data_IF_364208796634
#
_entry.id   IF_364208796634
#
_cell.length_a   1.000
_cell.length_b   1.000
_cell.length_c   1.000
_cell.angle_alpha   90.00
_cell.angle_beta   90.00
_cell.angle_gamma   90.00
#
_symmetry.space_group_name_H-M   'P 1'
#
loop_
_entity.id
_entity.type
_entity.pdbx_description
1 polymer ?
#
# COMPACT_ATOMS: atom_id res chain seq x y z
N UNK A 1 11.40 27.90 -52.34
CA UNK A 1 11.59 26.46 -51.67
C UNK A 1 11.87 26.21 -49.99
N UNK A 2 11.11 26.78 -49.15
CA UNK A 2 10.92 26.86 -47.11
C UNK A 2 9.97 26.70 -47.10
N UNK A 3 9.09 25.91 -47.43
CA UNK A 3 8.03 25.29 -46.59
C UNK A 3 8.09 24.07 -46.16
N UNK A 4 9.07 23.44 -46.90
CA UNK A 4 9.00 22.20 -46.09
C UNK A 4 9.88 20.98 -45.23
N UNK A 5 10.78 22.01 -44.29
CA UNK A 5 11.83 21.48 -43.54
C UNK A 5 10.98 21.65 -42.24
N UNK A 6 10.00 22.87 -42.04
CA UNK A 6 9.30 22.71 -40.41
C UNK A 6 8.76 21.58 -40.18
N UNK A 7 7.64 21.08 -41.34
CA UNK A 7 7.29 19.59 -40.93
C UNK A 7 7.81 18.97 -40.72
N UNK A 8 8.83 18.30 -40.50
CA UNK A 8 9.65 17.05 -41.00
C UNK A 8 10.44 17.08 -39.14
N UNK A 9 10.34 18.15 -38.68
CA UNK A 9 10.99 18.26 -37.14
C UNK A 9 9.80 18.04 -36.39
N UNK A 10 8.68 18.82 -36.82
CA UNK A 10 7.84 18.25 -36.30
C UNK A 10 7.19 17.11 -35.78
N UNK A 11 7.36 16.40 -36.92
CA UNK A 11 6.92 14.72 -36.84
C UNK A 11 7.65 13.69 -36.28
N UNK A 12 9.52 14.39 -36.34
CA UNK A 12 10.22 13.43 -35.99
C UNK A 12 10.00 13.20 -34.12
N UNK A 13 10.02 14.29 -33.51
CA UNK A 13 10.06 14.94 -32.36
C UNK A 13 8.77 14.63 -31.42
N UNK A 14 7.73 14.03 -32.39
CA UNK A 14 5.74 13.70 -31.53
C UNK A 14 6.57 11.97 -31.93
N UNK A 15 7.41 11.36 -32.69
CA UNK A 15 7.58 9.99 -32.94
C UNK A 15 8.63 9.69 -31.59
N UNK A 16 9.13 10.19 -31.57
CA UNK A 16 10.27 9.89 -30.02
C UNK A 16 9.96 10.12 -29.39
N UNK A 17 9.05 10.99 -28.61
CA UNK A 17 8.53 11.69 -27.43
C UNK A 17 7.28 10.15 -27.01
N UNK A 18 6.47 9.45 -28.10
CA UNK A 18 5.29 8.57 -28.32
C UNK A 18 6.50 7.13 -28.00
N UNK A 19 7.22 6.99 -28.58
CA UNK A 19 8.09 5.88 -28.26
C UNK A 19 8.55 5.75 -27.03
N UNK A 20 8.96 6.82 -26.07
CA UNK A 20 9.68 6.38 -24.74
C UNK A 20 8.53 6.79 -24.28
N UNK A 21 7.36 6.83 -23.90
CA UNK A 21 6.38 7.14 -22.96
C UNK A 21 5.96 5.58 -23.14
N UNK A 22 5.95 4.88 -24.37
CA UNK A 22 5.75 3.65 -24.87
C UNK A 22 6.31 2.25 -23.84
N UNK A 23 7.86 2.89 -23.77
CA UNK A 23 8.96 1.88 -22.95
C UNK A 23 8.18 2.26 -22.13
N UNK A 24 8.24 3.21 -21.24
CA UNK A 24 8.01 3.25 -19.76
C UNK A 24 6.70 3.04 -19.41
N UNK A 25 5.37 2.78 -20.15
CA UNK A 25 4.34 2.11 -19.40
C UNK A 25 4.91 0.68 -19.46
N UNK A 26 5.58 -0.17 -20.67
CA UNK A 26 5.63 -1.26 -20.89
C UNK A 26 6.76 -1.93 -19.52
N UNK A 27 7.94 -1.49 -18.90
CA UNK A 27 8.97 -1.24 -18.06
C UNK A 27 7.73 -1.05 -16.28
N UNK A 28 7.07 -0.39 -16.46
CA UNK A 28 6.11 -0.28 -15.27
C UNK A 28 5.10 -1.12 -15.68
N UNK A 29 4.80 -1.83 -16.48
CA UNK A 29 3.65 -3.05 -16.60
C UNK A 29 4.90 -4.09 -16.06
N UNK A 30 5.42 -4.46 -16.19
CA UNK A 30 6.73 -5.54 -15.98
C UNK A 30 7.39 -5.19 -14.18
N UNK A 31 7.14 -3.67 -13.82
CA UNK A 31 7.64 -4.17 -12.57
C UNK A 31 6.59 -4.39 -11.42
N UNK A 32 5.36 -3.91 -12.32
CA UNK A 32 3.78 -4.11 -11.32
C UNK A 32 3.37 -5.76 -11.20
N UNK A 33 3.80 -6.23 -12.39
CA UNK A 33 3.88 -7.53 -12.32
C UNK A 33 4.55 -8.61 -11.69
N UNK A 34 5.94 -8.11 -11.36
CA UNK A 34 6.93 -8.66 -10.75
C UNK A 34 6.47 -8.95 -9.40
N UNK A 35 6.45 -7.51 -9.25
CA UNK A 35 5.63 -7.45 -7.33
C UNK A 35 4.44 -8.20 -7.32
N UNK A 36 3.79 -8.29 -7.98
CA UNK A 36 2.53 -9.07 -7.75
C UNK A 36 2.45 -10.97 -7.89
N UNK A 37 3.49 -11.14 -8.74
CA UNK A 37 3.71 -12.60 -8.87
C UNK A 37 4.69 -13.10 -7.45
N UNK A 38 5.72 -12.04 -7.14
CA UNK A 38 6.25 -12.37 -5.78
C UNK A 38 5.37 -12.11 -4.62
N UNK A 39 3.84 -12.15 -4.66
CA UNK A 39 2.87 -11.92 -3.46
C UNK A 39 2.13 -13.26 -3.75
N UNK A 40 2.18 -13.61 -5.28
CA UNK A 40 0.86 -14.90 -5.76
C UNK A 40 2.09 -15.96 -5.33
N UNK A 41 3.18 -16.03 -5.84
CA UNK A 41 4.11 -17.31 -5.46
C UNK A 41 4.18 -17.69 -4.21
N UNK A 42 3.65 -16.97 -3.08
CA UNK A 42 3.42 -17.24 -1.44
C UNK A 42 2.03 -17.75 -1.24
N UNK A 43 1.28 -17.66 -2.01
CA UNK A 43 -0.12 -18.64 -2.19
C UNK A 43 -0.09 -19.94 -2.48
N UNK A 44 0.77 -20.37 -2.95
CA UNK A 44 0.70 -21.96 -3.09
C UNK A 44 -0.39 -22.25 -3.82
N UNK A 45 -0.95 -21.41 -5.30
CA UNK A 45 -1.68 -21.72 -6.21
C UNK A 45 -1.39 -23.05 -7.18
N UNK A 46 -2.04 -24.23 -7.28
CA UNK A 46 -1.76 -25.47 -8.16
C UNK A 46 -1.89 -25.03 -9.60
N UNK A 47 -2.71 -24.16 -9.98
CA UNK A 47 -3.56 -23.25 -10.85
C UNK A 47 -2.22 -22.37 -12.04
N UNK A 48 -1.77 -22.80 -12.88
CA UNK A 48 -0.65 -21.43 -13.50
C UNK A 48 -1.48 -20.55 -13.92
N UNK A 49 -2.73 -20.69 -14.57
CA UNK A 49 -3.31 -20.13 -15.15
C UNK A 49 -4.36 -19.22 -14.20
N UNK A 50 -4.76 -19.53 -13.17
CA UNK A 50 -4.72 -18.65 -12.11
C UNK A 50 -4.02 -17.94 -11.53
N UNK A 51 -2.71 -18.90 -11.40
CA UNK A 51 -1.43 -17.90 -11.09
C UNK A 51 -1.43 -16.36 -11.78
N UNK A 52 -1.46 -16.54 -13.25
CA UNK A 52 -1.80 -16.13 -13.90
C UNK A 52 -2.85 -14.38 -13.96
N UNK A 53 -3.73 -15.06 -13.72
CA UNK A 53 -4.95 -14.37 -13.50
C UNK A 53 -5.14 -13.20 -12.35
N UNK A 54 -4.15 -14.16 -11.10
CA UNK A 54 -4.22 -13.30 -9.87
C UNK A 54 -3.22 -12.53 -10.10
N UNK A 55 -1.88 -12.59 -10.46
CA UNK A 55 -0.83 -11.92 -10.26
C UNK A 55 -1.31 -10.59 -11.94
N UNK A 56 -2.27 -10.62 -12.80
CA UNK A 56 -2.69 -9.59 -13.06
C UNK A 56 -3.68 -8.69 -12.53
N UNK A 57 -4.42 -9.54 -12.14
CA UNK A 57 -5.72 -8.55 -10.71
C UNK A 57 -4.18 -7.61 -10.12
N UNK A 58 -3.59 -8.20 -9.31
CA UNK A 58 -2.58 -7.06 -8.09
C UNK A 58 -2.23 -6.24 -8.98
N UNK A 59 -1.44 -6.93 -10.64
CA UNK A 59 -0.73 -5.88 -11.26
C UNK A 59 -1.42 -4.34 -11.26
N UNK A 60 -2.16 -4.88 -12.20
CA UNK A 60 -3.32 -3.82 -12.34
C UNK A 60 -3.80 -2.93 -11.59
N UNK A 61 -3.57 -3.05 -10.46
CA UNK A 61 -4.51 -2.46 -8.96
C UNK A 61 -3.82 -1.51 -8.65
N UNK A 62 -2.06 -2.01 -8.68
CA UNK A 62 -1.02 -0.98 -8.39
C UNK A 62 -1.34 0.10 -9.33
N UNK A 63 -1.07 -0.24 -11.11
CA UNK A 63 -1.32 0.54 -11.98
C UNK A 63 -2.43 1.70 -11.73
N UNK A 64 -3.46 1.09 -11.60
CA UNK A 64 -4.75 1.94 -11.29
C UNK A 64 -4.99 3.22 -10.25
N UNK A 65 -4.25 2.30 -9.00
CA UNK A 65 -4.23 3.43 -8.22
C UNK A 65 -2.51 4.83 -8.11
N UNK A 66 -1.95 3.98 -8.75
CA UNK A 66 -0.67 5.52 -9.59
C UNK A 66 -1.58 5.80 -10.43
N UNK A 67 -1.78 5.23 -11.12
CA UNK A 67 -2.66 6.48 -12.44
C UNK A 67 -3.61 7.69 -11.65
N UNK A 68 -4.63 7.09 -10.41
CA UNK A 68 -5.43 8.13 -9.96
C UNK A 68 -4.72 8.69 -8.96
N UNK A 69 -3.71 8.98 -8.50
CA UNK A 69 -2.92 10.10 -7.40
C UNK A 69 -2.12 10.54 -8.22
N UNK A 70 -1.48 10.56 -9.63
CA UNK A 70 -0.56 11.11 -10.45
C UNK A 70 -1.46 12.05 -11.22
N UNK A 71 -2.70 12.24 -11.79
CA UNK A 71 -3.80 12.55 -11.99
C UNK A 71 -3.92 13.46 -11.01
N UNK A 72 -3.91 13.20 -9.87
CA UNK A 72 -4.77 14.16 -8.60
C UNK A 72 -3.38 15.63 -8.73
N UNK A 73 -1.90 14.31 -8.41
CA UNK A 73 -0.84 15.41 -8.16
C UNK A 73 -0.63 16.22 -9.41
N UNK A 74 -1.03 16.08 -10.45
CA UNK A 74 -0.68 17.14 -11.68
C UNK A 74 -1.76 18.22 -11.76
N UNK A 75 -3.23 17.70 -11.03
CA UNK A 75 -4.51 18.93 -11.37
C UNK A 75 -3.68 19.85 -9.85
N UNK A 76 -3.20 19.30 -8.69
CA UNK A 76 -2.84 20.24 -7.78
C UNK A 76 -1.35 21.12 -8.01
N UNK A 77 -0.73 20.65 -8.43
CA UNK A 77 0.64 21.27 -9.29
C UNK A 77 -0.38 22.48 -10.48
N UNK A 78 -1.34 22.16 -11.25
CA UNK A 78 -1.46 23.10 -11.90
C UNK A 78 -2.40 24.13 -10.95
N UNK A 79 -2.87 23.60 -9.97
CA UNK A 79 -3.53 24.98 -9.11
C UNK A 79 -2.22 25.92 -8.42
N UNK A 80 -0.97 25.63 -8.54
CA UNK A 80 0.13 26.28 -8.22
C UNK A 80 -0.03 27.52 -8.78
N UNK A 81 -0.25 27.18 -9.72
CA UNK A 81 0.20 28.45 -11.05
C UNK A 81 -0.81 29.71 -11.50
N UNK A 82 -2.31 28.75 -10.58
CA UNK A 82 -3.63 29.46 -11.17
C UNK A 82 -4.41 30.33 -9.79
N UNK A 83 -3.69 29.89 -8.80
CA UNK A 83 -4.73 30.42 -7.57
C UNK A 83 -3.89 31.22 -6.75
N UNK A 84 -4.22 32.25 -6.68
CA UNK A 84 -3.36 33.65 -5.70
C UNK A 84 -3.84 33.32 -4.02
N UNK A 85 -5.21 33.21 -3.83
CA UNK A 85 -5.39 32.88 -2.53
C UNK A 85 -5.07 32.03 -1.85
N UNK A 86 -4.50 32.01 -0.88
CA UNK A 86 -3.85 30.56 -0.29
C UNK A 86 -4.70 29.75 0.38
N UNK A 87 -6.43 30.64 0.96
CA UNK A 87 -7.57 29.76 1.82
C UNK A 87 -8.04 29.34 0.25
N UNK A 88 -8.37 29.71 -0.83
CA UNK A 88 -8.88 29.28 -1.97
C UNK A 88 -8.39 27.93 -2.77
N UNK A 89 -6.92 28.10 -2.46
CA UNK A 89 -5.92 27.14 -3.23
C UNK A 89 -5.99 25.61 -2.49
N UNK A 90 -6.00 25.84 -0.76
CA UNK A 90 -6.39 24.84 0.14
C UNK A 90 -7.76 23.98 -0.19
N UNK A 91 -8.28 24.86 -0.40
CA UNK A 91 -10.43 24.32 -0.43
C UNK A 91 -10.65 23.49 -1.65
N UNK A 92 -9.72 24.11 -2.74
CA UNK A 92 -9.34 23.01 -4.35
C UNK A 92 -8.60 22.18 -3.90
N UNK A 93 -7.38 21.87 -3.10
CA UNK A 93 -6.42 20.89 -2.97
C UNK A 93 -7.37 20.11 -2.75
N UNK A 94 -7.99 19.91 -1.09
CA UNK A 94 -8.86 18.75 -0.27
C UNK A 94 -10.23 18.82 -1.14
N UNK A 95 -11.25 19.14 -2.09
CA UNK A 95 -11.86 18.82 -3.26
C UNK A 95 -11.43 17.66 -4.14
N UNK A 96 -9.95 17.68 -4.31
CA UNK A 96 -9.39 17.18 -5.72
C UNK A 96 -8.68 15.54 -4.83
N UNK A 97 -8.23 15.80 -3.54
CA UNK A 97 -8.21 14.61 -2.60
C UNK A 97 -8.84 13.77 -2.11
N UNK A 98 -10.26 14.06 -2.04
CA UNK A 98 -11.38 13.69 -2.10
C UNK A 98 -11.82 12.84 -3.23
N UNK A 99 -11.90 13.91 -4.29
CA UNK A 99 -11.89 12.96 -5.46
C UNK A 99 -11.13 11.63 -5.98
N UNK A 100 -10.25 11.82 -5.58
CA UNK A 100 -9.10 10.57 -5.47
C UNK A 100 -9.55 9.49 -4.80
N UNK A 101 -9.67 9.99 -3.38
CA UNK A 101 -10.39 8.84 -2.21
C UNK A 101 -11.43 8.35 -3.08
N UNK A 102 -12.19 9.22 -3.40
CA UNK A 102 -13.63 8.18 -3.57
C UNK A 102 -13.38 7.34 -5.26
N UNK A 103 -12.49 7.66 -5.66
CA UNK A 103 -11.99 6.79 -7.21
C UNK A 103 -11.62 5.25 -6.60
N UNK A 104 -10.31 5.55 -5.63
CA UNK A 104 -9.48 5.07 -4.92
C UNK A 104 -10.84 3.62 -4.36
N UNK A 105 -11.52 4.37 -3.72
CA UNK A 105 -12.43 3.51 -2.62
C UNK A 105 -14.19 3.02 -3.65
N UNK A 106 -13.60 3.08 -4.61
CA UNK A 106 -14.43 2.20 -5.89
C UNK A 106 -13.38 1.40 -6.41
N UNK A 107 -12.14 1.51 -6.75
CA UNK A 107 -11.14 0.68 -7.40
C UNK A 107 -10.82 -0.52 -6.25
N UNK A 108 -11.19 0.00 -5.22
CA UNK A 108 -10.92 -0.81 -3.89
C UNK A 108 -11.87 -2.15 -3.91
N UNK A 109 -13.16 -1.87 -3.92
CA UNK A 109 -14.00 -2.35 -4.10
C UNK A 109 -13.75 -3.69 -5.54
N UNK A 110 -14.25 -3.14 -6.49
CA UNK A 110 -13.76 -3.74 -7.82
C UNK A 110 -12.67 -4.93 -7.68
N UNK A 111 -11.38 -4.70 -7.16
CA UNK A 111 -10.44 -4.84 -7.00
C UNK A 111 -10.72 -6.47 -5.95
N UNK A 112 -11.78 -6.46 -5.37
CA UNK A 112 -11.66 -7.41 -4.32
C UNK A 112 -12.62 -8.51 -4.81
N UNK A 113 -13.97 -7.73 -5.13
CA UNK A 113 -14.59 -8.43 -6.30
C UNK A 113 -13.66 -9.26 -7.58
N UNK A 114 -12.74 -8.99 -8.43
CA UNK A 114 -12.19 -9.13 -9.07
C UNK A 114 -11.23 -10.52 -8.04
N UNK A 115 -10.65 -10.22 -7.12
CA UNK A 115 -9.95 -11.22 -6.44
C UNK A 115 -11.01 -12.25 -5.23
N UNK A 116 -11.86 -12.42 -5.49
CA UNK A 116 -13.22 -13.40 -4.52
C UNK A 116 -13.77 -14.09 -5.87
N UNK A 117 -13.44 -13.80 -7.56
CA UNK A 117 -13.91 -15.27 -8.71
C UNK A 117 -12.67 -16.22 -8.25
N UNK A 118 -11.59 -15.83 -7.84
CA UNK A 118 -10.26 -16.47 -8.07
C UNK A 118 -9.43 -17.39 -7.15
N UNK A 119 -9.72 -16.32 -5.86
CA UNK A 119 -9.28 -16.69 -4.41
C UNK A 119 -10.67 -16.94 -3.52
N UNK A 120 -9.89 -17.95 -2.38
CA UNK A 120 -10.55 -18.01 -1.12
C UNK A 120 -10.25 -16.59 -0.02
N UNK A 121 -10.79 -16.24 0.73
CA UNK A 121 -10.87 -15.61 1.76
C UNK A 121 -9.59 -14.93 2.56
N UNK A 122 -9.04 -16.41 3.00
CA UNK A 122 -8.01 -16.75 3.64
C UNK A 122 -6.55 -16.02 2.20
N UNK A 123 -6.93 -16.57 1.30
CA UNK A 123 -6.09 -16.49 0.30
C UNK A 123 -5.62 -14.69 0.06
N UNK A 124 -7.13 -14.00 -0.04
CA UNK A 124 -7.29 -12.59 -0.30
C UNK A 124 -6.51 -11.94 0.51
N UNK A 125 -6.86 -12.61 1.84
CA UNK A 125 -5.85 -11.92 3.25
C UNK A 125 -4.84 -11.64 2.86
N UNK A 126 -4.03 -13.47 2.64
CA UNK A 126 -2.75 -13.32 2.28
C UNK A 126 -1.63 -12.31 0.81
N UNK A 127 -2.61 -12.13 0.03
CA UNK A 127 -2.59 -10.93 -0.62
C UNK A 127 -2.51 -9.08 -0.26
N UNK A 128 -3.21 -9.10 0.18
CA UNK A 128 -3.27 -7.97 1.07
C UNK A 128 -2.02 -7.88 1.89
N UNK A 129 -1.90 -9.08 2.59
CA UNK A 129 -0.98 -8.75 3.81
C UNK A 129 0.51 -8.61 2.77
N UNK A 130 0.77 -9.34 2.07
CA UNK A 130 1.88 -9.33 0.84
C UNK A 130 1.79 -7.86 0.18
N UNK A 131 0.91 -7.11 -0.29
CA UNK A 131 0.97 -5.71 -0.70
C UNK A 131 1.35 -5.11 0.63
N UNK A 132 1.14 -4.94 1.70
CA UNK A 132 1.35 -4.22 3.10
C UNK A 132 2.85 -4.62 3.78
N UNK A 133 3.87 -5.64 2.66
CA UNK A 133 4.69 -6.07 3.38
C UNK A 133 5.08 -7.03 4.85
N UNK A 134 3.57 -7.99 5.21
CA UNK A 134 3.33 -8.24 6.30
C UNK A 134 3.35 -7.83 7.50
N UNK A 135 2.94 -6.14 7.11
CA UNK A 135 3.12 -5.27 8.49
C UNK A 135 1.97 -6.31 9.87
N UNK A 136 0.53 -6.44 9.09
CA UNK A 136 -0.35 -7.30 9.94
C UNK A 136 -0.01 -8.31 10.99
N UNK A 137 0.61 -9.30 10.30
CA UNK A 137 0.94 -10.11 11.39
C UNK A 137 2.18 -10.18 11.83
N UNK A 138 3.00 -9.67 11.53
CA UNK A 138 4.66 -8.97 12.12
C UNK A 138 4.35 -8.10 13.56
N UNK A 139 3.73 -7.37 13.20
CA UNK A 139 3.30 -6.01 14.64
C UNK A 139 2.39 -6.62 15.27
N UNK A 140 1.26 -7.47 15.10
CA UNK A 140 0.70 -8.46 16.01
C UNK A 140 1.54 -9.56 16.74
N UNK A 141 2.36 -10.64 16.24
CA UNK A 141 2.90 -10.94 16.80
C UNK A 141 3.90 -10.44 17.54
N UNK A 142 4.43 -8.68 17.44
CA UNK A 142 4.86 -8.12 18.41
C UNK A 142 4.22 -8.18 19.23
N UNK A 143 3.89 -7.26 19.45
CA UNK A 143 2.50 -7.27 20.25
C UNK A 143 2.08 -7.99 21.19
N UNK A 144 2.12 -9.53 20.99
CA UNK A 144 1.86 -10.45 21.95
C UNK A 144 3.04 -10.87 22.15
N UNK A 145 4.31 -10.76 21.85
CA UNK A 145 5.31 -11.22 22.33
C UNK A 145 5.71 -9.99 23.56
N UNK A 146 5.56 -9.00 23.34
CA UNK A 146 6.01 -7.67 24.24
C UNK A 146 4.99 -7.37 25.56
N UNK A 147 3.71 -8.06 25.07
CA UNK A 147 2.95 -8.15 26.42
C UNK A 147 2.14 -9.57 26.50
N UNK A 148 2.83 -10.20 27.16
CA UNK A 148 2.24 -11.75 27.36
C UNK A 148 0.76 -11.81 28.43
N UNK A 149 0.62 -10.63 28.67
CA UNK A 149 0.15 -10.54 29.86
C UNK A 149 -1.70 -10.12 29.36
N UNK A 150 -1.69 -9.60 27.97
CA UNK A 150 -2.79 -9.18 26.79
C UNK A 150 -3.66 -10.70 27.32
N UNK A 151 -5.18 -9.98 27.68
CA UNK A 151 -6.27 -10.58 27.20
C UNK A 151 -6.93 -10.58 26.17
N UNK A 152 -7.90 -11.86 26.30
CA UNK A 152 -8.64 -12.16 24.61
C UNK A 152 -9.02 -10.86 24.14
N UNK A 153 -9.34 -10.17 24.96
CA UNK A 153 -10.24 -8.61 24.42
C UNK A 153 -9.12 -7.91 24.05
N UNK A 154 -8.20 -7.36 24.77
CA UNK A 154 -6.89 -6.61 24.04
C UNK A 154 -6.69 -7.39 23.02
N UNK A 155 -6.08 -8.73 22.50
CA UNK A 155 -5.72 -9.06 21.44
C UNK A 155 -6.77 -8.69 20.26
N UNK A 156 -7.99 -9.09 20.69
CA UNK A 156 -8.99 -8.71 19.64
C UNK A 156 -9.29 -7.16 18.60
N UNK A 157 -8.85 -6.10 19.88
CA UNK A 157 -8.96 -4.86 19.65
C UNK A 157 -7.54 -4.91 18.65
N UNK A 158 -6.16 -4.92 19.29
CA UNK A 158 -5.71 -5.25 18.62
C UNK A 158 -5.35 -5.66 17.22
N UNK A 159 -5.93 -6.68 16.83
CA UNK A 159 -6.06 -7.56 15.67
C UNK A 159 -6.53 -6.48 14.87
N UNK A 160 -8.23 -6.17 15.07
CA UNK A 160 -8.96 -5.70 14.30
C UNK A 160 -8.87 -4.57 14.20
N UNK A 161 -7.99 -3.50 14.61
CA UNK A 161 -7.72 -2.27 14.50
C UNK A 161 -6.18 -2.24 13.47
N UNK A 162 -5.13 -3.82 13.38
CA UNK A 162 -4.10 -3.82 12.26
C UNK A 162 -4.70 -4.37 11.28
N UNK A 163 -6.28 -4.98 11.62
CA UNK A 163 -6.72 -5.34 9.87
C UNK A 163 -7.62 -4.12 9.01
N UNK A 164 -7.15 -2.91 9.89
CA UNK A 164 -8.49 -2.27 9.49
C UNK A 164 -7.16 -1.07 8.91
N UNK A 165 -5.77 -1.14 9.45
CA UNK A 165 -5.16 -0.57 9.03
C UNK A 165 -4.53 -1.36 7.39
N UNK A 166 -4.79 -2.04 7.19
CA UNK A 166 -4.20 -3.21 6.55
C UNK A 166 -5.33 -2.42 5.28
N UNK A 167 -6.60 -2.81 5.30
CA UNK A 167 -7.67 -2.40 4.44
C UNK A 167 -7.34 -0.87 3.52
N UNK A 168 -7.12 -0.10 4.69
CA UNK A 168 -6.86 1.18 4.29
C UNK A 168 -5.24 1.28 3.90
N UNK A 169 -3.70 0.55 4.18
CA UNK A 169 -3.05 0.46 3.45
C UNK A 169 -2.41 -0.08 2.13
N UNK A 170 -3.65 -0.95 1.74
CA UNK A 170 -3.36 -1.51 0.29
C UNK A 170 -3.73 -0.63 -0.61
N UNK A 171 -5.03 0.28 -0.67
CA UNK A 171 -4.92 1.81 -1.27
C UNK A 171 -3.75 2.84 -1.42
N UNK A 172 -2.51 2.91 -0.39
CA UNK A 172 -1.65 3.53 -0.56
C UNK A 172 -0.75 3.46 -1.67
N UNK A 173 -0.47 4.60 -2.50
CA UNK A 173 0.31 4.83 -3.78
C UNK A 173 1.80 4.63 -3.54
N UNK A 174 2.41 4.46 -2.44
CA UNK A 174 3.77 4.48 -1.96
C UNK A 174 4.27 3.65 -0.46
N UNK A 175 5.24 3.12 -0.32
CA UNK A 175 5.89 2.52 0.47
C UNK A 175 5.55 3.56 2.15
N UNK A 176 5.62 4.72 2.30
CA UNK A 176 5.68 5.24 2.87
C UNK A 176 4.19 5.88 3.61
N UNK A 177 2.92 5.85 2.39
CA UNK A 177 1.49 6.02 2.99
C UNK A 177 0.71 4.57 3.64
N UNK A 178 1.67 3.63 2.97
CA UNK A 178 0.96 2.42 3.51
C UNK A 178 2.00 1.98 4.75
N UNK A 179 2.67 2.95 5.13
CA UNK A 179 3.40 2.38 6.61
C UNK A 179 2.62 3.64 7.66
N UNK A 180 2.34 4.67 6.94
CA UNK A 180 1.51 5.66 7.41
C UNK A 180 0.33 5.35 8.25
N UNK A 181 -0.55 4.74 7.61
CA UNK A 181 -1.59 4.19 7.88
C UNK A 181 -1.70 2.98 9.19
N UNK A 182 -0.11 2.14 9.40
CA UNK A 182 -0.33 1.37 10.59
C UNK A 182 0.32 2.03 11.50
N UNK A 183 1.17 3.12 11.18
CA UNK A 183 1.51 4.28 12.17
C UNK A 183 0.34 4.58 13.31
N UNK A 184 -0.77 4.85 12.39
CA UNK A 184 -2.01 5.88 12.93
C UNK A 184 -2.35 4.59 13.68
N UNK A 185 -2.97 3.50 13.30
CA UNK A 185 -3.23 2.19 14.39
C UNK A 185 -2.64 2.25 15.22
N UNK A 186 -1.27 1.96 15.07
CA UNK A 186 -0.14 1.42 16.08
C UNK A 186 -0.54 2.43 17.42
N UNK A 187 -0.69 3.81 16.98
CA UNK A 187 -0.73 5.10 17.93
C UNK A 187 -2.06 4.79 18.40
N UNK A 188 -3.32 4.02 18.19
CA UNK A 188 -4.94 4.14 18.50
C UNK A 188 -4.13 2.86 19.67
N UNK A 189 -3.67 1.73 18.97
CA UNK A 189 -3.87 0.48 20.08
C UNK A 189 -2.52 0.99 21.11
N UNK A 190 -1.92 1.79 21.37
CA UNK A 190 -1.03 2.19 22.01
C UNK A 190 -1.57 3.46 22.98
N UNK A 191 -2.48 3.96 22.59
CA UNK A 191 -3.26 4.88 23.70
C UNK A 191 -4.39 3.86 24.38
N UNK A 192 -4.88 3.04 23.41
CA UNK A 192 -6.02 2.19 24.06
C UNK A 192 -5.07 0.94 24.89
N UNK A 193 -3.74 0.04 24.94
CA UNK A 193 -3.44 0.06 26.00
C UNK A 193 -3.12 1.09 27.38
N UNK A 194 -2.42 1.74 27.27
CA UNK A 194 -2.20 2.82 28.02
C UNK A 194 -3.35 2.90 29.22
N UNK A 195 -4.09 3.06 28.34
CA UNK A 195 -5.75 3.68 28.79
C UNK A 195 -6.30 2.33 30.11
N UNK A 196 -5.36 1.23 29.33
CA UNK A 196 -5.88 -0.03 30.26
C UNK A 196 -4.94 -0.25 30.84
N UNK A 197 -3.93 0.48 31.68
CA UNK A 197 -2.76 0.40 32.85
C UNK A 197 -1.72 -0.01 32.10
N UNK A 198 -1.43 -0.32 31.45
CA UNK A 198 -0.15 -1.18 30.59
C UNK A 198 1.02 0.22 30.54
N UNK A 199 2.14 0.53 30.64
CA UNK A 199 3.38 1.01 30.67
C UNK A 199 4.28 0.31 29.73
N UNK A 200 4.01 0.84 28.10
CA UNK A 200 4.38 0.84 26.90
C UNK A 200 6.01 0.20 27.42
N UNK A 201 6.54 1.71 27.80
CA UNK A 201 7.45 1.65 27.65
C UNK A 201 8.14 0.63 28.71
N UNK A 202 8.38 0.20 29.75
CA UNK A 202 8.20 -1.17 30.72
C UNK A 202 7.93 -2.40 30.13
N UNK A 203 7.13 -2.47 29.39
CA UNK A 203 6.61 -4.02 28.73
C UNK A 203 7.96 -3.80 27.25
N UNK A 204 7.76 -2.52 26.92
CA UNK A 204 9.13 -3.04 25.35
C UNK A 204 10.46 -3.28 26.29
N UNK A 205 10.71 -2.41 27.18
CA UNK A 205 12.03 -2.44 28.18
C UNK A 205 12.34 -4.29 28.60
N UNK A 206 11.33 -4.93 28.98
CA UNK A 206 10.81 -6.19 29.12
C UNK A 206 11.30 -7.53 28.19
N UNK A 207 10.38 -6.92 27.02
CA UNK A 207 10.84 -7.46 25.57
C UNK A 207 12.24 -7.49 25.26
N UNK A 208 12.45 -6.55 25.50
CA UNK A 208 13.97 -6.30 24.72
C UNK A 208 14.81 -7.49 25.66
N UNK A 209 14.66 -7.52 26.91
CA UNK A 209 15.89 -8.32 27.54
C UNK A 209 15.37 -9.92 27.57
N UNK A 210 13.95 -9.92 26.98
CA UNK A 210 13.43 -11.71 26.98
C UNK A 210 14.35 -11.71 25.68
N UNK A 211 14.22 -10.83 24.48
CA UNK A 211 14.43 -11.00 23.13
C UNK A 211 16.04 -11.44 23.17
N UNK A 212 17.40 -10.77 23.61
CA UNK A 212 18.69 -11.04 24.38
C UNK A 212 18.93 -12.57 25.11
N UNK A 213 18.01 -12.95 25.78
CA UNK A 213 18.16 -14.09 26.64
C UNK A 213 17.97 -15.40 25.63
N UNK A 214 17.09 -14.94 24.62
CA UNK A 214 16.37 -15.96 23.76
C UNK A 214 17.64 -16.01 22.45
N UNK A 215 18.12 -14.75 21.97
CA UNK A 215 19.75 -14.93 21.37
C UNK A 215 21.02 -15.86 22.00
N UNK A 216 21.31 -15.51 23.27
CA UNK A 216 22.31 -16.12 23.68
C UNK A 216 22.28 -17.87 24.43
N UNK A 217 20.74 -17.88 24.49
CA UNK A 217 20.34 -19.06 24.94
C UNK A 217 20.64 -20.44 22.98
N UNK A 218 20.46 -19.50 22.12
CA UNK A 218 20.69 -20.43 20.65
C UNK A 218 22.33 -20.24 20.49
N UNK A 219 23.21 -19.77 20.89
CA UNK A 219 24.31 -19.14 20.75
C UNK A 219 24.74 -20.39 21.07
N UNK A 220 24.64 -20.53 22.60
CA UNK A 220 25.23 -22.02 23.28
C UNK A 220 24.42 -22.99 22.67
N UNK A 221 23.65 -23.70 21.65
CA UNK A 221 23.48 -24.51 21.01
C UNK A 221 24.12 -24.88 20.10
#
# INVERSE_FOLDING_TARGET
MKKYSINIIFLVVTFCTLSAQQHLDSEYVKVTNERAAKIVSKLELSDTKKEQAVTNIIGQQYRNISKIQEARDAKIEALKKTTSSKKKHKVKVEKLKKKAEKSISRLHKSYLKQLSKELTNDKIDAVKDGMTYGVLPKTYAAFLDMIPSLNQEQKDYIYSNLKEAREKAIDGGSSKEKHAWFGKYKGRINNYLSAQGYDLEKEREGWYKRIEERKKSKDNK
#
